data_IF_801590575197
#
_entry.id   IF_801590575197
#
_cell.length_a   1.000
_cell.length_b   1.000
_cell.length_c   1.000
_cell.angle_alpha   90.00
_cell.angle_beta   90.00
_cell.angle_gamma   90.00
#
_symmetry.space_group_name_H-M   'P 1'
#
loop_
_entity.id
_entity.type
_entity.pdbx_description
1 polymer ?
#
# COMPACT_ATOMS: atom_id res chain seq x y z
N UNK A 1 -8.48 -15.22 13.36
CA UNK A 1 -8.62 -14.35 11.96
C UNK A 1 -8.25 -15.30 10.87
N UNK A 2 -8.29 -15.85 10.30
CA UNK A 2 -7.51 -16.53 9.01
C UNK A 2 -7.00 -15.54 8.07
N UNK A 3 -5.40 -15.10 7.97
CA UNK A 3 -5.50 -14.70 6.75
C UNK A 3 -5.47 -15.36 5.65
N UNK A 4 -6.35 -15.04 4.88
CA UNK A 4 -6.74 -15.11 3.48
C UNK A 4 -5.37 -14.83 2.83
N UNK A 5 -4.45 -15.91 2.60
CA UNK A 5 -3.45 -16.14 1.63
C UNK A 5 -3.97 -15.48 -0.01
N UNK A 6 -3.36 -14.64 -0.66
CA UNK A 6 -3.53 -14.15 -1.93
C UNK A 6 -2.62 -15.39 -2.71
N UNK A 7 -3.20 -16.28 -3.59
CA UNK A 7 -2.64 -17.01 -4.37
C UNK A 7 -2.85 -16.15 -6.00
N UNK A 8 -1.94 -15.93 -6.23
CA UNK A 8 -1.25 -14.83 -7.90
C UNK A 8 -0.73 -15.13 -8.13
N UNK A 9 -0.96 -16.02 -9.90
CA UNK A 9 0.36 -15.79 -10.23
C UNK A 9 1.56 -14.82 -10.55
N UNK A 10 2.86 -15.97 -10.54
CA UNK A 10 4.16 -14.88 -10.27
C UNK A 10 4.71 -13.40 -11.09
N UNK A 11 3.60 -13.64 -12.33
CA UNK A 11 4.06 -12.62 -13.49
C UNK A 11 3.10 -11.52 -12.92
N UNK A 12 2.16 -11.46 -12.16
CA UNK A 12 1.15 -10.49 -12.04
C UNK A 12 0.94 -9.74 -10.86
N UNK A 13 2.12 -10.54 -10.06
CA UNK A 13 2.72 -9.53 -8.19
C UNK A 13 3.17 -8.29 -8.81
N UNK A 14 4.20 -7.89 -9.89
CA UNK A 14 4.35 -6.62 -10.24
C UNK A 14 3.29 -6.00 -10.21
N UNK A 15 2.17 -6.20 -11.33
CA UNK A 15 1.04 -5.19 -12.07
C UNK A 15 0.54 -4.95 -10.32
N UNK A 16 -0.01 -5.53 -9.56
CA UNK A 16 -0.83 -5.52 -8.78
C UNK A 16 0.11 -4.40 -7.54
N UNK A 17 1.15 -5.01 -7.61
CA UNK A 17 2.32 -3.90 -6.44
C UNK A 17 2.15 -2.74 -7.34
N UNK A 18 2.00 -2.38 -8.77
CA UNK A 18 2.32 -0.66 -9.27
C UNK A 18 0.74 -0.32 -9.60
N UNK A 19 -0.31 -1.21 -9.45
CA UNK A 19 -1.41 -0.61 -9.32
C UNK A 19 -1.77 -0.44 -7.63
N UNK A 20 -1.55 -0.87 -6.54
CA UNK A 20 -1.39 -0.44 -5.33
C UNK A 20 -0.68 1.34 -5.01
N UNK A 21 0.82 0.90 -5.66
CA UNK A 21 1.38 1.91 -5.72
C UNK A 21 1.02 3.21 -6.28
N UNK A 22 0.34 3.09 -7.24
CA UNK A 22 -0.31 4.47 -8.50
C UNK A 22 -1.88 4.48 -7.51
N UNK A 23 -2.36 3.64 -6.79
CA UNK A 23 -2.82 4.13 -5.77
C UNK A 23 -3.15 4.77 -4.84
N UNK A 24 -2.30 4.25 -3.63
CA UNK A 24 -1.15 5.08 -2.66
C UNK A 24 -1.43 6.59 -3.14
N UNK A 25 -0.42 6.94 -4.19
CA UNK A 25 0.24 8.04 -4.97
C UNK A 25 -1.30 9.02 -5.09
N UNK A 26 -2.32 8.83 -5.66
CA UNK A 26 -3.43 8.94 -6.21
C UNK A 26 -4.10 9.56 -4.93
N UNK A 27 -4.51 8.76 -3.63
CA UNK A 27 -4.91 9.67 -2.77
C UNK A 27 -4.37 10.69 -1.99
N UNK A 28 -2.35 10.71 -1.94
CA UNK A 28 -1.58 11.68 -1.52
C UNK A 28 -2.02 12.94 -2.23
N UNK A 29 -2.59 12.97 -3.54
CA UNK A 29 -2.95 14.08 -3.42
C UNK A 29 -4.26 14.79 -3.72
N UNK A 30 -5.03 14.46 -2.93
CA UNK A 30 -6.00 15.03 -2.17
C UNK A 30 -5.85 14.99 -0.97
N UNK A 31 -5.23 14.24 -0.34
CA UNK A 31 -4.83 13.86 1.22
C UNK A 31 -4.74 15.10 2.28
N UNK A 32 -5.36 15.08 3.03
CA UNK A 32 -5.39 16.35 4.47
C UNK A 32 -5.24 15.65 5.34
N UNK A 33 -3.83 16.38 6.13
CA UNK A 33 -3.34 15.83 7.30
C UNK A 33 -4.62 16.54 8.26
N UNK A 34 -4.25 16.09 9.74
CA UNK A 34 -5.26 15.91 11.03
C UNK A 34 -6.92 15.45 10.74
N UNK A 35 -6.61 14.05 10.13
CA UNK A 35 -7.75 13.28 10.80
C UNK A 35 -8.74 13.25 9.45
N UNK A 36 -9.02 14.71 8.49
CA UNK A 36 -9.83 15.14 7.90
C UNK A 36 -10.30 13.85 6.68
N UNK A 37 -9.04 12.89 6.88
CA UNK A 37 -8.56 12.05 5.36
C UNK A 37 -9.09 10.32 6.41
N UNK A 38 -9.53 9.95 7.03
CA UNK A 38 -9.52 8.70 8.03
C UNK A 38 -10.00 7.41 6.88
N UNK A 39 -10.93 7.99 5.58
CA UNK A 39 -11.26 6.66 4.98
C UNK A 39 -9.61 7.10 4.06
N UNK A 40 -9.31 8.05 3.61
CA UNK A 40 -7.72 7.42 2.89
C UNK A 40 -6.87 6.61 3.92
N UNK A 41 -6.88 7.11 5.33
CA UNK A 41 -5.83 6.07 5.72
C UNK A 41 -6.20 4.61 6.23
N UNK A 42 -7.05 4.49 6.28
CA UNK A 42 -8.31 2.81 6.08
C UNK A 42 -7.82 2.30 4.60
N UNK A 43 -8.11 2.45 3.85
CA UNK A 43 -7.59 2.50 2.25
C UNK A 43 -6.18 2.09 2.10
N UNK A 44 -5.25 3.40 1.90
CA UNK A 44 -3.75 2.74 2.58
C UNK A 44 -3.38 1.43 3.74
N UNK A 45 -4.21 1.34 4.77
CA UNK A 45 -3.63 0.03 5.39
C UNK A 45 -4.36 -1.02 4.74
N UNK A 46 -5.44 -0.96 4.01
CA UNK A 46 -5.76 -2.27 3.49
C UNK A 46 -4.89 -2.89 2.22
N UNK A 47 -4.49 -1.94 1.65
CA UNK A 47 -3.48 -2.06 0.49
C UNK A 47 -2.06 -2.24 0.63
N UNK A 48 -2.14 -1.69 1.76
CA UNK A 48 -0.48 -2.00 2.27
C UNK A 48 -0.85 -3.37 3.10
N UNK A 49 -1.51 -4.26 3.53
CA UNK A 49 -2.09 -5.25 4.09
C UNK A 49 -1.96 -6.42 2.83
N UNK A 50 -2.74 -6.16 1.69
CA UNK A 50 -2.68 -7.00 0.52
C UNK A 50 -1.08 -7.11 -0.48
N UNK A 51 -0.44 -5.99 -0.14
CA UNK A 51 0.88 -5.87 -0.59
C UNK A 51 1.70 -7.39 0.03
N UNK A 52 1.15 -7.09 1.70
CA UNK A 52 2.40 -7.63 2.22
C UNK A 52 1.70 -8.97 2.62
N UNK A 53 0.82 -9.49 2.01
CA UNK A 53 0.49 -10.75 1.55
C UNK A 53 1.33 -11.31 0.66
N UNK A 54 1.49 -10.33 -0.69
CA UNK A 54 2.21 -10.86 -1.25
C UNK A 54 3.76 -10.84 -1.29
N UNK A 55 4.48 -10.45 -0.11
CA UNK A 55 5.75 -10.55 0.30
C UNK A 55 6.70 -9.01 -0.05
N UNK A 56 5.68 -7.72 -0.23
CA UNK A 56 6.02 -6.36 -0.11
C UNK A 56 5.50 -5.65 0.72
N UNK A 57 5.93 -4.24 1.08
CA UNK A 57 5.48 -3.40 1.75
C UNK A 57 5.86 -2.08 1.43
N UNK A 58 5.00 -0.74 1.52
CA UNK A 58 5.05 0.60 1.45
C UNK A 58 5.14 1.15 2.43
N UNK A 59 6.21 2.06 2.18
CA UNK A 59 6.40 3.28 3.06
C UNK A 59 6.00 4.41 2.20
N UNK A 60 5.12 5.22 3.22
CA UNK A 60 4.33 5.87 2.78
C UNK A 60 4.63 7.49 3.46
N UNK A 61 5.29 8.59 2.95
CA UNK A 61 5.36 9.62 3.50
C UNK A 61 4.95 11.03 2.76
N UNK A 62 4.27 11.37 3.50
CA UNK A 62 3.78 13.20 3.07
C UNK A 62 4.92 13.81 2.67
N UNK A 63 5.13 14.51 1.52
CA UNK A 63 5.81 15.86 0.73
C UNK A 63 4.57 16.58 0.49
N UNK A 64 5.62 18.03 0.14
CA UNK A 64 4.84 19.06 -0.68
C UNK A 64 3.92 18.61 -2.16
N UNK A 65 4.41 17.40 -2.81
CA UNK A 65 3.28 17.11 -3.63
C UNK A 65 2.34 15.74 -3.39
N UNK A 66 2.24 15.40 -2.23
CA UNK A 66 1.02 14.50 -2.18
C UNK A 66 2.34 13.52 -1.48
N UNK A 67 2.15 11.86 -1.77
CA UNK A 67 3.23 11.27 -1.06
C UNK A 67 4.09 10.75 -1.70
N UNK A 68 5.34 10.79 -0.98
CA UNK A 68 6.25 9.94 -1.30
C UNK A 68 5.76 8.11 -1.24
N UNK A 69 6.16 7.22 -1.95
CA UNK A 69 5.73 5.91 -1.76
C UNK A 69 6.99 5.28 -2.26
N UNK A 70 7.69 3.97 -1.14
CA UNK A 70 9.16 3.41 -1.46
C UNK A 70 7.86 1.87 -1.56
N UNK A 71 8.32 1.37 -2.03
CA UNK A 71 8.35 -0.16 -1.76
C UNK A 71 9.12 -1.21 -1.54
N UNK A 72 9.15 -1.97 -0.82
CA UNK A 72 10.39 -2.90 -0.28
C UNK A 72 9.70 -4.40 0.23
N UNK A 73 10.77 -5.49 0.12
CA UNK A 73 10.43 -6.43 0.91
C UNK A 73 10.09 -6.77 1.84
N UNK A 74 8.69 -7.48 2.39
CA UNK A 74 8.47 -7.89 3.61
C UNK A 74 8.49 -9.16 3.74
N UNK A 75 9.78 -9.47 4.41
CA UNK A 75 9.69 -10.57 5.47
C UNK A 75 9.15 -10.93 6.83
N UNK A 76 7.79 -11.48 6.70
CA UNK A 76 7.62 -11.85 7.91
C UNK A 76 8.80 -12.10 9.01
N UNK A 77 8.61 -11.11 9.68
CA UNK A 77 9.80 -11.78 10.98
C UNK A 77 8.99 -12.59 11.64
N UNK A 78 10.18 -14.25 11.59
CA UNK A 78 9.34 -15.24 12.47
C UNK A 78 9.47 -15.21 13.60
#
# INVERSE_FOLDING_TARGET
MTDKQINVPSESIGVLLSMIENRIREIGKTYKANGSSYQDDLEITALRAVARQLGFDFEVSSISSGFAVTRYDHTFAD
#
